data_IF_368957168608
#
_entry.id   IF_368957168608
#
_cell.length_a   1.000
_cell.length_b   1.000
_cell.length_c   1.000
_cell.angle_alpha   90.00
_cell.angle_beta   90.00
_cell.angle_gamma   90.00
#
_symmetry.space_group_name_H-M   'P 1'
#
loop_
_entity.id
_entity.type
_entity.pdbx_description
1 polymer ?
#
# COMPACT_ATOMS: atom_id res chain seq x y z
N UNK A 1 12.50 58.97 -59.30
CA UNK A 1 13.85 59.25 -59.15
C UNK A 1 14.32 57.49 -59.13
N UNK A 2 14.90 56.69 -59.30
CA UNK A 2 15.14 55.00 -59.61
C UNK A 2 16.65 55.00 -59.01
N UNK A 3 16.29 54.02 -57.98
CA UNK A 3 17.93 53.44 -57.47
C UNK A 3 17.46 52.43 -56.91
N UNK A 4 17.39 51.17 -57.32
CA UNK A 4 18.27 50.26 -57.69
C UNK A 4 18.82 49.00 -56.63
N UNK A 5 18.70 47.60 -56.44
CA UNK A 5 19.20 46.87 -55.74
C UNK A 5 20.59 46.44 -56.02
N UNK A 6 21.01 46.18 -54.45
CA UNK A 6 22.22 44.98 -54.36
C UNK A 6 22.23 44.63 -53.09
N UNK A 7 22.03 43.45 -52.43
CA UNK A 7 22.69 42.10 -53.53
C UNK A 7 23.79 41.40 -52.09
N UNK A 8 23.51 39.95 -51.88
CA UNK A 8 24.15 38.92 -51.09
C UNK A 8 24.12 37.93 -51.26
N UNK A 9 24.19 36.87 -52.39
CA UNK A 9 23.91 35.32 -51.99
C UNK A 9 25.23 35.06 -51.29
N UNK A 10 24.53 33.73 -50.51
CA UNK A 10 25.34 33.07 -50.16
C UNK A 10 25.40 31.35 -50.80
N UNK A 11 26.53 31.38 -50.78
CA UNK A 11 27.22 30.44 -51.62
C UNK A 11 27.80 28.82 -50.67
N UNK A 12 26.78 28.05 -50.93
CA UNK A 12 26.96 26.94 -50.38
C UNK A 12 27.62 25.84 -50.85
N UNK A 13 28.59 25.76 -50.51
CA UNK A 13 29.78 24.83 -50.50
C UNK A 13 29.11 23.25 -50.22
N UNK A 14 29.17 22.19 -51.57
CA UNK A 14 29.28 20.89 -50.92
C UNK A 14 29.75 20.18 -50.86
N UNK A 15 30.76 19.88 -49.89
CA UNK A 15 31.76 18.77 -50.03
C UNK A 15 31.25 17.45 -49.71
N UNK A 16 31.48 16.60 -50.79
CA UNK A 16 31.17 15.56 -51.03
C UNK A 16 31.88 13.95 -50.00
N UNK A 17 31.36 14.09 -48.98
CA UNK A 17 32.02 12.75 -48.16
C UNK A 17 32.28 11.47 -49.11
N UNK A 18 33.42 10.85 -49.03
CA UNK A 18 33.40 9.04 -49.79
C UNK A 18 33.07 8.51 -48.84
N UNK A 19 32.07 7.44 -48.60
CA UNK A 19 31.70 6.59 -48.27
C UNK A 19 32.65 5.29 -48.34
N UNK A 20 33.60 5.04 -47.22
CA UNK A 20 34.21 3.61 -47.24
C UNK A 20 33.42 2.47 -46.87
N UNK A 21 34.15 1.32 -47.35
CA UNK A 21 33.22 -0.37 -46.77
C UNK A 21 33.09 -0.09 -45.75
N UNK A 22 32.67 -0.95 -44.92
CA UNK A 22 32.06 -1.77 -43.88
C UNK A 22 32.98 -2.74 -43.85
N UNK A 23 33.99 -3.07 -42.49
CA UNK A 23 34.49 -3.68 -42.05
C UNK A 23 34.30 -3.91 -40.77
N UNK A 24 33.87 -4.91 -40.16
CA UNK A 24 34.05 -5.47 -38.83
C UNK A 24 32.96 -4.73 -37.53
N UNK A 25 32.11 -5.72 -37.59
CA UNK A 25 31.12 -4.96 -36.09
C UNK A 25 31.92 -5.66 -35.04
N UNK A 26 32.48 -4.25 -34.25
CA UNK A 26 32.98 -4.54 -32.69
C UNK A 26 31.85 -5.25 -31.77
N UNK A 27 32.63 -6.41 -30.72
CA UNK A 27 31.83 -6.97 -29.82
C UNK A 27 31.40 -5.74 -29.10
N UNK A 28 30.25 -6.02 -28.74
CA UNK A 28 29.41 -4.77 -27.79
C UNK A 28 30.20 -5.01 -26.26
N UNK A 29 30.12 -4.46 -25.82
CA UNK A 29 31.20 -4.38 -24.69
C UNK A 29 30.38 -4.21 -23.52
N UNK A 30 29.31 -4.69 -23.60
CA UNK A 30 28.33 -5.14 -22.79
C UNK A 30 27.74 -6.18 -22.97
N UNK A 31 28.04 -7.09 -23.79
CA UNK A 31 27.90 -8.64 -23.68
C UNK A 31 28.02 -8.90 -22.44
N UNK A 32 27.30 -9.44 -21.53
CA UNK A 32 26.88 -10.04 -20.31
C UNK A 32 27.82 -11.88 -20.59
N UNK A 33 28.70 -12.50 -20.33
CA UNK A 33 29.05 -13.44 -20.61
C UNK A 33 27.44 -14.34 -20.19
N UNK A 34 27.40 -15.21 -20.44
CA UNK A 34 26.60 -17.00 -20.10
C UNK A 34 26.51 -17.08 -18.83
N UNK A 35 25.42 -16.97 -18.05
CA UNK A 35 25.58 -17.08 -16.56
C UNK A 35 26.05 -19.32 -16.46
N UNK A 36 26.98 -18.81 -15.79
CA UNK A 36 27.87 -20.18 -15.19
C UNK A 36 26.28 -21.15 -15.14
N UNK A 37 26.32 -22.67 -15.23
CA UNK A 37 25.16 -23.80 -15.64
C UNK A 37 24.78 -23.42 -13.66
N UNK A 38 24.00 -23.95 -13.28
CA UNK A 38 23.58 -23.88 -11.98
C UNK A 38 24.47 -24.71 -11.26
N UNK A 39 25.49 -24.27 -10.76
CA UNK A 39 25.76 -25.58 -9.25
C UNK A 39 24.74 -25.88 -8.25
N UNK A 40 24.54 -27.04 -8.18
CA UNK A 40 24.04 -28.22 -7.00
C UNK A 40 24.79 -28.08 -5.89
N UNK A 41 23.97 -26.70 -5.25
CA UNK A 41 24.65 -27.11 -3.73
C UNK A 41 23.50 -27.24 -2.81
N UNK A 42 24.15 -28.55 -2.56
CA UNK A 42 22.96 -29.22 -1.62
C UNK A 42 22.18 -28.86 -0.36
N UNK A 43 22.57 -27.61 0.13
CA UNK A 43 22.80 -26.80 1.68
C UNK A 43 21.99 -25.39 1.89
N UNK A 44 21.24 -25.00 0.30
CA UNK A 44 20.92 -23.65 0.03
C UNK A 44 19.32 -23.99 0.33
N UNK A 45 18.51 -23.72 1.42
CA UNK A 45 17.22 -23.69 1.65
C UNK A 45 17.16 -23.11 0.14
N UNK A 46 15.75 -23.81 -0.30
CA UNK A 46 14.82 -23.37 -1.89
C UNK A 46 14.50 -22.46 -0.91
N UNK A 47 14.76 -21.17 -1.65
CA UNK A 47 14.21 -19.78 -1.66
C UNK A 47 13.17 -19.49 -2.95
N UNK A 48 12.97 -20.62 -3.85
CA UNK A 48 11.61 -20.48 -4.52
C UNK A 48 10.53 -21.14 -3.82
N UNK A 49 9.94 -20.02 -3.34
CA UNK A 49 8.32 -20.21 -3.36
C UNK A 49 8.29 -19.16 -4.47
N UNK A 50 7.36 -19.99 -5.56
CA UNK A 50 6.81 -19.37 -6.42
C UNK A 50 6.36 -18.03 -6.28
N UNK A 51 6.45 -16.66 -6.56
CA UNK A 51 5.50 -15.64 -6.76
C UNK A 51 4.23 -16.10 -7.05
N UNK A 52 3.39 -16.65 -6.22
CA UNK A 52 1.98 -16.29 -7.12
C UNK A 52 1.68 -14.76 -7.19
N UNK A 53 1.64 -14.17 -8.23
CA UNK A 53 1.37 -12.75 -8.11
C UNK A 53 -0.50 -12.72 -8.08
N UNK A 54 -0.89 -13.52 -7.55
CA UNK A 54 -2.00 -13.55 -7.35
C UNK A 54 -2.54 -12.82 -5.78
N UNK A 55 -3.07 -11.38 -6.44
CA UNK A 55 -3.41 -10.64 -4.84
C UNK A 55 -4.10 -11.64 -3.91
N UNK A 56 -3.36 -11.70 -2.86
CA UNK A 56 -3.63 -12.33 -1.61
C UNK A 56 -4.52 -11.37 -0.63
N UNK A 57 -6.14 -10.97 -0.96
CA UNK A 57 -7.08 -10.59 -0.01
C UNK A 57 -7.45 -11.78 0.71
N UNK A 58 -6.25 -12.45 1.33
CA UNK A 58 -6.54 -13.55 2.56
C UNK A 58 -7.49 -12.94 3.76
N UNK A 59 -9.05 -13.27 3.53
CA UNK A 59 -9.98 -12.82 4.71
C UNK A 59 -9.31 -13.82 5.51
N UNK A 60 -8.64 -12.86 6.79
CA UNK A 60 -7.99 -14.00 7.13
C UNK A 60 -8.98 -14.36 9.06
N UNK A 61 -10.11 -14.82 8.97
CA UNK A 61 -10.68 -15.61 10.34
C UNK A 61 -12.36 -14.79 9.69
N UNK A 62 -12.21 -14.23 8.72
CA UNK A 62 -13.80 -13.65 8.32
C UNK A 62 -13.90 -12.41 8.24
N UNK A 63 -12.79 -11.27 8.54
CA UNK A 63 -12.66 -10.15 7.80
C UNK A 63 -12.10 -9.82 6.78
N UNK A 64 -12.16 -8.19 6.21
CA UNK A 64 -11.93 -8.02 4.88
C UNK A 64 -11.73 -6.27 5.69
N UNK A 65 -10.49 -5.09 5.06
CA UNK A 65 -10.13 -4.00 5.52
C UNK A 65 -9.61 -2.98 4.36
N UNK A 66 -10.13 -1.73 4.18
CA UNK A 66 -9.13 -0.97 3.40
C UNK A 66 -9.66 0.52 4.37
N UNK A 67 -8.63 1.04 4.04
CA UNK A 67 -8.23 2.72 4.40
C UNK A 67 -8.41 3.84 3.45
N UNK A 68 -8.17 3.38 2.32
CA UNK A 68 -8.32 4.49 0.98
C UNK A 68 -9.82 4.12 0.26
N UNK A 69 -10.53 5.57 -0.26
CA UNK A 69 -11.14 5.17 -0.92
C UNK A 69 -10.86 5.74 -2.26
N UNK A 70 -11.21 5.33 -3.73
CA UNK A 70 -10.68 5.64 -4.65
C UNK A 70 -10.83 4.98 -6.05
N UNK A 71 -9.52 4.75 -6.93
CA UNK A 71 -9.97 3.82 -8.37
C UNK A 71 -8.70 2.85 -7.87
N UNK A 72 -9.28 1.72 -8.34
CA UNK A 72 -8.19 0.12 -7.87
C UNK A 72 -8.06 -0.25 -9.65
N UNK A 73 -6.61 -1.18 -9.82
CA UNK A 73 -6.71 -2.18 -10.95
C UNK A 73 -7.60 -3.22 -10.53
N UNK A 74 -8.33 -3.57 -11.76
CA UNK A 74 -9.16 -4.55 -12.28
C UNK A 74 -9.30 -5.27 -10.57
N UNK A 75 -8.94 -6.14 -10.13
CA UNK A 75 -9.94 -6.87 -9.36
C UNK A 75 -9.03 -6.61 -7.66
N UNK A 76 -8.41 -5.31 -7.88
CA UNK A 76 -7.87 -5.08 -6.07
C UNK A 76 -9.18 -4.64 -5.66
N UNK A 77 -10.00 -3.83 -5.89
CA UNK A 77 -11.25 -3.27 -5.26
C UNK A 77 -11.77 -4.12 -4.18
N UNK A 78 -11.60 -3.79 -2.91
CA UNK A 78 -11.92 -4.71 -2.04
C UNK A 78 -13.22 -4.67 -1.86
N UNK A 79 -14.28 -4.16 -2.60
CA UNK A 79 -15.62 -4.71 -2.47
C UNK A 79 -16.31 -4.98 -3.82
N UNK A 80 -17.53 -4.97 -3.65
CA UNK A 80 -19.18 -5.18 -5.08
C UNK A 80 -19.60 -4.08 -4.75
N UNK A 81 -20.12 -3.80 -5.61
CA UNK A 81 -21.20 -2.29 -6.26
C UNK A 81 -22.72 -3.05 -4.88
N UNK A 82 -23.21 -2.30 -4.49
CA UNK A 82 -23.95 -2.05 -3.48
C UNK A 82 -23.33 -3.00 -1.68
N UNK A 83 -22.31 -3.70 -1.93
CA UNK A 83 -21.80 -3.98 -0.72
C UNK A 83 -22.56 -3.04 0.88
N UNK A 84 -22.79 -3.63 2.09
CA UNK A 84 -22.64 -3.29 3.10
C UNK A 84 -21.13 -3.46 3.93
N UNK A 85 -20.75 -2.71 4.40
CA UNK A 85 -19.48 -2.40 5.09
C UNK A 85 -19.61 -1.57 6.41
N UNK A 86 -18.72 -1.32 7.51
CA UNK A 86 -18.88 -0.74 7.93
C UNK A 86 -17.61 0.53 8.10
N UNK A 87 -18.07 1.56 8.15
CA UNK A 87 -17.04 2.78 8.26
C UNK A 87 -17.15 3.36 9.84
N UNK A 88 -16.02 3.52 10.14
CA UNK A 88 -15.35 4.96 10.96
C UNK A 88 -15.50 6.20 11.07
N UNK A 89 -16.30 6.95 10.83
CA UNK A 89 -16.94 8.24 10.66
C UNK A 89 -16.09 9.08 11.82
N UNK A 90 -15.24 10.01 11.35
CA UNK A 90 -14.80 10.71 12.59
C UNK A 90 -15.04 12.35 12.06
N UNK A 91 -16.31 12.84 11.48
CA UNK A 91 -16.54 14.20 11.36
C UNK A 91 -17.02 14.92 12.60
N UNK A 92 -17.78 13.88 13.47
CA UNK A 92 -18.48 14.27 14.31
C UNK A 92 -17.61 14.81 15.75
N UNK A 93 -18.36 15.11 16.90
CA UNK A 93 -17.75 15.07 17.65
C UNK A 93 -16.72 14.25 18.43
N UNK A 94 -16.61 12.83 18.07
CA UNK A 94 -16.18 12.10 18.47
C UNK A 94 -16.70 10.87 17.25
N UNK A 95 -15.56 9.67 16.99
CA UNK A 95 -15.56 8.74 15.94
C UNK A 95 -16.70 7.92 16.35
N UNK A 96 -17.66 7.30 14.99
CA UNK A 96 -18.42 6.39 15.10
C UNK A 96 -18.14 5.38 14.00
N UNK A 97 -18.37 4.12 14.40
CA UNK A 97 -18.75 2.88 13.38
C UNK A 97 -20.60 2.73 13.36
N UNK A 98 -20.55 3.03 11.99
CA UNK A 98 -21.62 3.40 11.16
C UNK A 98 -21.62 2.19 10.01
N UNK A 99 -22.43 1.75 9.23
CA UNK A 99 -23.01 0.67 8.47
C UNK A 99 -22.57 1.84 6.86
N UNK A 100 -22.11 1.30 6.15
CA UNK A 100 -22.13 1.96 4.77
C UNK A 100 -22.47 1.07 3.31
N UNK A 101 -23.23 1.65 2.78
CA UNK A 101 -23.20 0.96 0.98
C UNK A 101 -22.09 1.70 0.13
N UNK A 102 -21.09 0.69 0.04
CA UNK A 102 -20.18 0.85 -1.02
C UNK A 102 -20.93 0.75 -2.15
N UNK A 103 -20.71 2.22 -3.37
CA UNK A 103 -20.83 2.29 -4.64
C UNK A 103 -19.43 1.67 -5.26
N UNK A 104 -19.36 0.86 -6.47
CA UNK A 104 -18.32 0.05 -7.51
C UNK A 104 -18.50 0.44 -8.82
N UNK A 105 -17.62 1.53 -9.23
CA UNK A 105 -18.07 1.51 -10.70
C UNK A 105 -16.75 1.39 -11.45
N UNK A 106 -17.13 0.93 -12.91
CA UNK A 106 -16.21 1.05 -14.06
C UNK A 106 -15.13 2.27 -14.04
N UNK A 107 -14.24 2.07 -13.80
CA UNK A 107 -13.29 3.82 -13.74
C UNK A 107 -11.99 3.94 -14.04
N UNK A 108 -11.18 4.50 -14.99
CA UNK A 108 -10.25 4.38 -16.29
C UNK A 108 -8.83 3.74 -15.16
N UNK A 109 -8.33 2.76 -15.74
CA UNK A 109 -7.52 2.63 -14.65
C UNK A 109 -6.09 3.43 -15.63
N UNK A 110 -5.32 4.29 -15.10
CA UNK A 110 -4.31 5.04 -15.88
C UNK A 110 -2.89 4.14 -16.40
N UNK A 111 -2.74 3.12 -15.93
CA UNK A 111 -1.78 2.53 -16.71
C UNK A 111 -1.97 1.17 -17.34
N UNK A 112 -3.14 0.53 -17.43
CA UNK A 112 -3.65 -0.39 -18.29
C UNK A 112 -4.32 -0.07 -19.51
N UNK A 113 -5.38 1.05 -19.30
CA UNK A 113 -6.53 1.36 -19.83
C UNK A 113 -5.74 2.41 -21.17
N UNK A 114 -5.90 2.44 -22.24
CA UNK A 114 -5.39 2.93 -23.65
C UNK A 114 -6.59 4.71 -23.52
N UNK A 115 -6.09 5.34 -24.21
CA UNK A 115 -7.15 6.35 -24.22
C UNK A 115 -8.40 6.53 -24.94
N UNK A 116 -8.50 5.37 -25.73
CA UNK A 116 -9.96 4.40 -25.78
C UNK A 116 -10.12 3.02 -25.95
N UNK A 117 -10.89 2.55 -24.87
CA UNK A 117 -11.19 1.32 -24.90
C UNK A 117 -12.39 1.01 -23.25
N UNK A 118 -12.90 -0.14 -23.16
CA UNK A 118 -13.35 -0.39 -22.04
C UNK A 118 -12.89 -0.05 -21.04
N UNK A 119 -12.91 0.68 -20.07
CA UNK A 119 -12.76 0.76 -18.24
C UNK A 119 -12.01 -0.51 -17.78
N UNK A 120 -11.11 -0.74 -17.19
CA UNK A 120 -10.82 -2.13 -16.43
C UNK A 120 -10.89 -1.70 -15.00
N UNK A 121 -10.52 -0.81 -14.42
CA UNK A 121 -10.17 -0.08 -13.07
C UNK A 121 -11.26 0.10 -12.73
N UNK A 122 -11.38 0.40 -10.97
CA UNK A 122 -12.62 0.18 -10.81
C UNK A 122 -12.57 1.01 -9.59
N UNK A 123 -13.45 1.89 -9.66
CA UNK A 123 -13.87 3.40 -8.31
C UNK A 123 -14.90 2.74 -7.24
N UNK A 124 -14.49 3.15 -5.96
CA UNK A 124 -14.84 2.84 -5.06
C UNK A 124 -15.08 3.96 -4.29
N UNK A 125 -16.63 4.21 -3.77
CA UNK A 125 -17.70 5.64 -3.09
C UNK A 125 -17.93 4.73 -2.64
N UNK A 126 -18.47 5.98 -1.57
CA UNK A 126 -20.05 5.92 -0.21
C UNK A 126 -20.54 7.04 -0.91
N UNK A 127 -22.17 7.12 -0.46
CA UNK A 127 -22.79 8.21 -0.53
C UNK A 127 -22.45 9.60 0.04
N UNK A 128 -21.81 9.86 1.52
CA UNK A 128 -20.94 11.17 1.51
C UNK A 128 -19.62 11.65 0.91
N UNK A 129 -18.96 10.75 0.01
CA UNK A 129 -17.51 10.42 -0.62
C UNK A 129 -17.89 12.23 -1.97
N UNK A 130 -16.81 13.25 -1.76
CA UNK A 130 -17.03 13.66 -2.78
C UNK A 130 -15.92 13.17 -3.58
N UNK A 131 -15.72 13.43 -5.10
CA UNK A 131 -15.29 13.16 -6.42
C UNK A 131 -15.04 14.48 -6.91
N UNK A 132 -13.36 14.43 -6.93
CA UNK A 132 -12.64 15.61 -8.03
C UNK A 132 -12.59 15.39 -9.05
N UNK A 133 -12.59 16.57 -9.70
CA UNK A 133 -12.05 16.51 -11.21
C UNK A 133 -11.28 15.26 -12.52
N UNK A 134 -10.19 15.28 -10.73
CA UNK A 134 -9.05 14.07 -10.87
C UNK A 134 -9.15 12.67 -10.81
N UNK A 135 -10.35 12.56 -10.29
CA UNK A 135 -11.06 11.60 -9.93
C UNK A 135 -10.79 11.04 -8.61
N UNK A 136 -9.67 12.15 -7.59
CA UNK A 136 -9.36 11.70 -6.36
C UNK A 136 -10.70 11.58 -5.61
N UNK A 137 -11.11 10.82 -4.59
CA UNK A 137 -12.22 10.44 -3.26
C UNK A 137 -12.03 10.87 -2.11
N UNK A 138 -12.38 11.80 -1.85
CA UNK A 138 -12.25 12.28 -0.47
C UNK A 138 -13.78 11.47 0.41
N UNK A 139 -13.57 11.46 1.64
CA UNK A 139 -14.73 10.75 2.12
C UNK A 139 -14.02 11.20 3.76
N UNK A 140 -15.28 11.75 4.54
CA UNK A 140 -15.17 11.69 5.90
C UNK A 140 -14.69 10.45 6.75
N UNK A 141 -14.80 9.34 6.21
CA UNK A 141 -14.43 8.08 6.97
C UNK A 141 -12.70 7.58 6.64
N UNK A 142 -12.21 6.81 7.36
CA UNK A 142 -10.50 6.93 8.35
C UNK A 142 -10.47 5.51 7.68
N UNK A 143 -11.47 4.07 8.46
CA UNK A 143 -11.60 2.93 8.35
C UNK A 143 -12.87 2.13 7.98
N UNK A 144 -12.59 0.99 7.01
CA UNK A 144 -13.87 0.02 6.22
C UNK A 144 -13.30 -1.08 6.44
N UNK A 145 -14.54 -1.99 7.54
CA UNK A 145 -14.21 -3.14 7.60
C UNK A 145 -15.54 -4.07 7.28
N UNK A 146 -15.30 -5.14 6.84
CA UNK A 146 -16.20 -5.98 7.27
C UNK A 146 -16.60 -7.34 7.55
N UNK A 147 -16.96 -7.89 8.15
CA UNK A 147 -16.73 -9.13 8.58
C UNK A 147 -18.37 -10.39 8.66
N UNK A 148 -17.79 -11.69 8.33
CA UNK A 148 -18.33 -12.41 7.50
C UNK A 148 -19.47 -13.20 8.61
N UNK A 149 -19.27 -13.03 9.96
CA UNK A 149 -19.93 -13.61 11.43
C UNK A 149 -20.87 -12.28 11.10
N UNK A 150 -20.89 -11.32 10.58
CA UNK A 150 -22.13 -10.21 10.86
C UNK A 150 -21.74 -8.76 11.30
N UNK A 151 -22.44 -7.93 11.24
CA UNK A 151 -21.39 -6.41 11.31
C UNK A 151 -21.06 -6.29 12.63
N UNK A 152 -20.17 -5.57 13.35
CA UNK A 152 -19.70 -5.33 14.50
C UNK A 152 -20.74 -3.92 15.04
N UNK A 153 -20.80 -3.89 16.39
CA UNK A 153 -22.17 -3.25 16.88
C UNK A 153 -21.71 -1.83 16.53
N UNK A 154 -22.95 -1.17 15.60
CA UNK A 154 -23.05 0.32 15.63
C UNK A 154 -22.64 1.33 16.55
N UNK A 155 -21.92 2.32 16.24
CA UNK A 155 -22.14 3.37 17.54
C UNK A 155 -20.94 4.05 17.50
N UNK A 156 -20.08 4.58 18.97
CA UNK A 156 -19.13 5.17 18.94
C UNK A 156 -18.30 4.33 19.47
N UNK A 157 -17.21 4.63 18.48
CA UNK A 157 -15.48 3.85 18.92
C UNK A 157 -14.48 4.31 19.56
N UNK A 158 -13.59 4.19 20.36
CA UNK A 158 -12.47 4.70 20.70
C UNK A 158 -11.29 4.88 19.99
N UNK A 159 -10.75 6.10 19.61
CA UNK A 159 -9.78 6.01 18.57
C UNK A 159 -8.65 6.82 19.32
N UNK A 160 -7.80 6.10 19.23
CA UNK A 160 -6.37 6.90 20.02
C UNK A 160 -5.46 7.65 19.16
N UNK A 161 -5.15 6.77 17.46
CA UNK A 161 -4.48 7.12 16.62
C UNK A 161 -5.16 6.93 15.75
N UNK A 162 -5.65 8.12 14.69
CA UNK A 162 -6.18 8.49 13.56
C UNK A 162 -5.29 9.00 12.44
N UNK A 163 -4.29 8.76 11.84
CA UNK A 163 -3.98 9.72 10.73
C UNK A 163 -3.65 8.72 10.04
N UNK A 164 -3.88 9.32 8.49
CA UNK A 164 -3.41 9.15 7.30
C UNK A 164 -1.64 8.19 7.01
N UNK A 165 -0.75 8.64 7.87
CA UNK A 165 0.44 8.51 7.65
C UNK A 165 1.35 8.67 8.99
N UNK A 166 1.18 8.02 10.24
CA UNK A 166 2.17 7.82 11.07
C UNK A 166 3.16 6.86 10.55
N UNK A 167 4.24 7.23 9.98
CA UNK A 167 5.70 6.75 9.76
C UNK A 167 6.19 6.32 11.11
N UNK A 168 5.67 4.98 10.82
CA UNK A 168 6.56 4.18 11.82
C UNK A 168 8.43 4.56 11.46
N UNK A 169 9.20 4.80 12.71
CA UNK A 169 11.17 5.02 12.43
C UNK A 169 11.05 4.13 12.96
N UNK A 170 12.72 3.83 12.27
CA UNK A 170 13.46 2.91 12.89
C UNK A 170 13.54 3.24 14.86
N UNK A 171 13.82 2.53 15.38
CA UNK A 171 14.12 2.37 16.85
C UNK A 171 12.69 3.10 17.72
N UNK A 172 12.15 3.46 16.93
CA UNK A 172 10.68 4.40 17.32
C UNK A 172 9.54 3.57 18.11
N UNK A 173 9.19 4.65 19.56
CA UNK A 173 8.32 3.84 20.58
C UNK A 173 6.96 4.97 20.66
N UNK A 174 6.16 4.33 20.12
CA UNK A 174 4.43 5.19 20.03
C UNK A 174 3.85 4.36 21.54
N UNK A 175 3.53 5.78 22.10
CA UNK A 175 2.70 5.53 23.13
C UNK A 175 1.27 6.09 22.56
N UNK A 176 0.27 4.84 22.62
CA UNK A 176 -0.95 4.28 22.78
C UNK A 176 -2.06 4.50 23.67
N UNK A 177 -2.86 5.62 24.48
CA UNK A 177 -3.79 5.53 25.47
C UNK A 177 -4.97 5.51 24.88
N UNK A 178 -5.15 4.36 25.58
CA UNK A 178 -6.76 3.94 25.56
C UNK A 178 -7.59 3.77 26.54
N UNK A 179 -8.44 4.29 27.02
CA UNK A 179 -9.24 4.59 28.55
C UNK A 179 -8.07 4.78 29.78
N UNK A 180 -7.42 4.66 29.27
CA UNK A 180 -6.05 4.81 30.69
C UNK A 180 -5.32 3.68 30.64
N UNK A 181 -5.47 3.11 30.27
CA UNK A 181 -4.41 2.17 29.84
C UNK A 181 -3.19 2.61 28.85
N UNK A 182 -1.92 2.53 29.07
CA UNK A 182 -1.03 2.99 27.76
C UNK A 182 -0.37 1.18 27.44
N UNK A 183 -0.50 1.72 25.84
CA UNK A 183 -0.08 0.58 25.14
C UNK A 183 1.55 1.45 24.59
N UNK A 184 2.56 0.43 24.04
CA UNK A 184 3.81 1.09 23.17
C UNK A 184 3.98 0.41 22.28
N UNK A 185 3.84 0.73 20.75
CA UNK A 185 4.12 0.00 19.66
C UNK A 185 5.56 0.62 19.30
N UNK A 186 6.12 -0.67 19.47
CA UNK A 186 7.91 -0.41 18.90
C UNK A 186 8.33 -1.20 17.98
N UNK A 187 9.14 -0.14 17.36
CA UNK A 187 9.77 -0.76 16.24
C UNK A 187 11.06 -0.45 15.68
N UNK A 188 11.66 -1.78 15.56
CA UNK A 188 12.97 -2.21 14.84
C UNK A 188 13.45 -2.27 13.58
N UNK A 189 14.25 -1.57 13.17
CA UNK A 189 15.03 -2.10 11.72
C UNK A 189 16.04 -2.88 11.84
N UNK A 190 15.79 -4.33 10.76
CA UNK A 190 17.29 -4.68 10.87
C UNK A 190 17.73 -4.52 9.50
N UNK A 191 19.02 -3.15 9.84
CA UNK A 191 19.90 -2.98 8.95
C UNK A 191 20.95 -4.00 8.24
N UNK A 192 21.16 -3.45 6.73
CA UNK A 192 22.44 -4.47 6.42
C UNK A 192 24.03 -3.88 6.02
N UNK A 193 24.71 -4.19 5.70
CA UNK A 193 26.00 -3.28 5.11
C UNK A 193 25.53 -2.68 4.49
N UNK A 194 25.89 -0.95 4.01
CA UNK A 194 25.31 -0.43 3.56
C UNK A 194 24.13 0.92 3.65
N UNK A 195 23.75 0.56 5.28
CA UNK A 195 22.34 1.28 5.84
C UNK A 195 20.78 0.96 5.44
N UNK A 196 20.88 0.03 4.43
CA UNK A 196 19.46 -0.83 3.96
C UNK A 196 19.22 -1.23 4.98
N UNK A 197 17.74 -0.90 5.36
CA UNK A 197 17.03 -1.96 6.40
C UNK A 197 16.04 -2.76 5.68
N UNK A 198 16.01 -4.14 5.92
CA UNK A 198 16.14 -5.28 5.30
C UNK A 198 14.27 -5.81 6.09
N UNK A 199 14.12 -5.45 6.73
CA UNK A 199 13.16 -5.58 7.58
C UNK A 199 12.86 -5.12 8.57
N UNK A 200 11.11 -4.68 8.81
CA UNK A 200 10.80 -4.07 10.33
C UNK A 200 10.50 -5.19 11.03
N UNK A 201 10.54 -5.07 11.89
CA UNK A 201 9.80 -5.69 13.25
C UNK A 201 9.00 -4.69 14.14
N UNK A 202 7.92 -4.75 14.66
CA UNK A 202 6.67 -4.06 15.17
C UNK A 202 6.22 -4.70 16.56
N UNK A 203 6.40 -4.83 17.21
CA UNK A 203 5.94 -5.23 18.68
C UNK A 203 5.30 -4.52 19.61
N UNK A 204 4.12 -4.92 20.17
CA UNK A 204 3.59 -4.16 21.29
C UNK A 204 3.42 -4.51 22.55
N UNK A 205 3.71 -3.45 23.30
CA UNK A 205 4.13 -3.54 24.68
C UNK A 205 2.64 -3.40 25.47
N UNK A 206 1.64 -4.15 26.37
CA UNK A 206 0.62 -3.44 26.70
C UNK A 206 0.97 -3.34 28.43
N UNK A 207 -0.45 -2.47 29.02
CA UNK A 207 0.04 -1.66 30.12
C UNK A 207 0.35 -2.86 31.61
N UNK A 208 0.72 -4.39 31.55
CA UNK A 208 1.20 -5.07 32.65
C UNK A 208 2.45 -5.28 31.58
N UNK A 209 3.27 -4.52 31.15
CA UNK A 209 4.49 -4.55 30.24
C UNK A 209 4.77 -6.07 29.80
N UNK A 210 3.93 -6.60 29.36
CA UNK A 210 3.68 -8.34 28.63
C UNK A 210 4.27 -7.34 27.33
N UNK A 211 5.13 -8.12 26.42
CA UNK A 211 5.34 -7.54 25.05
C UNK A 211 5.13 -8.46 23.87
N UNK A 212 4.41 -8.54 22.98
CA UNK A 212 3.85 -9.21 21.64
C UNK A 212 4.98 -8.92 20.79
N UNK A 213 5.41 -9.66 19.70
CA UNK A 213 5.62 -9.64 17.90
C UNK A 213 4.64 -9.33 17.43
N UNK A 214 4.50 -8.38 16.87
CA UNK A 214 2.76 -8.14 15.85
C UNK A 214 2.70 -8.46 14.58
N UNK A 215 4.03 -8.26 13.79
CA UNK A 215 4.49 -8.40 12.39
C UNK A 215 5.93 -7.87 12.37
N UNK A 216 6.06 -8.74 11.17
CA UNK A 216 7.77 -8.34 10.63
C UNK A 216 7.69 -7.92 8.83
N UNK A 217 7.93 -6.74 8.77
CA UNK A 217 7.69 -6.53 7.15
C UNK A 217 8.66 -6.30 6.62
N UNK A 218 9.18 -7.34 5.32
CA UNK A 218 9.99 -7.46 4.67
C UNK A 218 10.40 -5.82 4.14
N UNK A 219 11.62 -5.58 4.06
CA UNK A 219 11.93 -4.05 2.97
C UNK A 219 12.51 -4.16 1.91
N UNK A 220 11.64 -4.25 0.56
CA UNK A 220 12.65 -4.80 -0.54
C UNK A 220 12.68 -3.84 -1.19
N UNK A 221 12.36 -2.82 -1.72
CA UNK A 221 12.58 -1.23 -2.14
C UNK A 221 11.79 0.08 -1.24
N UNK A 222 12.37 0.58 -0.53
CA UNK A 222 11.29 1.47 0.26
C UNK A 222 10.24 1.21 0.91
N UNK A 223 9.72 0.73 0.89
CA UNK A 223 8.51 0.26 1.78
C UNK A 223 8.78 0.72 3.34
N UNK A 224 7.97 1.18 3.55
CA UNK A 224 7.82 2.37 5.11
C UNK A 224 6.72 1.59 5.87
N UNK A 225 6.35 0.67 6.86
CA UNK A 225 5.41 0.63 7.77
C UNK A 225 4.82 2.47 8.51
N UNK A 226 3.41 1.89 8.84
CA UNK A 226 2.58 2.97 9.13
C UNK A 226 1.93 2.33 9.66
N UNK A 227 0.97 3.56 11.47
CA UNK A 227 -0.29 3.25 11.61
C UNK A 227 -0.93 3.82 11.07
N UNK A 228 -1.80 3.48 10.64
CA UNK A 228 -3.07 4.11 10.19
C UNK A 228 -4.18 4.11 11.14
N UNK A 229 -4.66 3.66 11.99
CA UNK A 229 -5.91 3.53 12.86
C UNK A 229 -5.37 2.56 14.26
N UNK A 230 -5.58 3.27 15.05
CA UNK A 230 -5.80 2.22 16.34
C UNK A 230 -6.60 2.96 17.77
N UNK A 231 -7.51 2.17 18.12
CA UNK A 231 -8.61 1.94 18.92
C UNK A 231 -8.95 0.92 19.42
N UNK A 232 -10.27 1.04 19.82
CA UNK A 232 -11.47 -0.27 20.16
C UNK A 232 -12.35 -0.65 19.28
N UNK A 233 -12.31 -1.20 18.15
CA UNK A 233 -13.17 -1.52 17.31
C UNK A 233 -14.14 -2.01 17.24
N UNK A 234 -14.30 -2.72 18.33
CA UNK A 234 -15.49 -3.81 18.29
C UNK A 234 -15.90 -3.45 19.95
N UNK A 235 -15.58 -2.85 20.65
CA UNK A 235 -16.47 -2.24 21.97
C UNK A 235 -16.00 -3.17 22.83
N UNK A 236 -14.53 -4.00 23.14
CA UNK A 236 -14.22 -5.02 23.98
C UNK A 236 -13.19 -4.42 25.15
N UNK A 237 -13.11 -2.81 25.53
CA UNK A 237 -12.31 -1.95 25.92
C UNK A 237 -10.44 -2.66 25.63
N UNK A 238 -10.25 -2.89 24.50
CA UNK A 238 -8.78 -3.41 23.92
C UNK A 238 -8.13 -2.86 22.84
N UNK A 239 -7.41 -2.48 23.01
CA UNK A 239 -6.35 -2.00 21.74
C UNK A 239 -6.74 -2.74 20.61
N UNK A 240 -7.17 -2.17 19.39
CA UNK A 240 -7.23 -2.94 18.08
C UNK A 240 -6.23 -1.98 17.02
N UNK A 241 -5.74 -2.55 15.80
CA UNK A 241 -4.28 -1.62 15.42
C UNK A 241 -4.71 -1.84 13.86
N UNK A 242 -5.00 -1.13 12.51
CA UNK A 242 -4.56 -0.85 11.23
C UNK A 242 -3.31 0.12 11.32
N UNK A 243 -2.56 -1.32 10.51
CA UNK A 243 -1.27 -0.96 9.79
C UNK A 243 -0.93 -1.12 8.37
N UNK A 244 -0.52 -0.11 7.63
CA UNK A 244 0.42 -0.36 6.91
C UNK A 244 1.51 -1.61 6.74
N UNK A 245 1.57 -1.96 5.98
CA UNK A 245 2.87 -3.39 6.15
C UNK A 245 3.46 -3.11 4.86
N UNK A 246 3.27 -2.55 3.78
CA UNK A 246 3.83 -1.87 2.67
C UNK A 246 5.09 -2.59 2.90
N UNK A 247 5.66 -3.00 1.50
CA UNK A 247 6.94 -3.66 1.61
C UNK A 247 8.20 -3.36 0.36
N UNK A 248 7.55 -2.17 -0.10
CA UNK A 248 7.72 -1.78 -1.52
C UNK A 248 6.91 -0.48 -1.86
N UNK A 249 7.65 0.65 -2.33
CA UNK A 249 7.57 1.90 -2.87
C UNK A 249 5.78 2.11 -3.32
N UNK A 250 5.62 0.86 -4.17
CA UNK A 250 4.19 1.03 -5.66
C UNK A 250 3.20 -0.04 -4.65
N UNK A 251 3.79 -0.56 -3.30
CA UNK A 251 2.69 -1.83 -2.87
C UNK A 251 2.25 -1.45 -1.75
N UNK A 252 0.74 -1.14 -1.43
CA UNK A 252 0.19 -0.90 -0.17
C UNK A 252 -0.38 -1.80 0.38
N UNK A 253 -0.04 -2.14 1.66
CA UNK A 253 -0.35 -3.71 2.73
C UNK A 253 -1.34 -3.09 3.88
N UNK A 254 -2.56 -2.76 3.62
CA UNK A 254 -3.44 -2.54 4.55
C UNK A 254 -3.82 -3.72 5.54
N UNK A 255 -3.19 -3.90 6.94
CA UNK A 255 -3.67 -5.01 7.71
C UNK A 255 -4.48 -4.97 9.18
N UNK A 256 -5.36 -5.35 9.14
CA UNK A 256 -6.11 -5.12 10.47
C UNK A 256 -5.63 -6.28 11.45
N UNK A 257 -5.33 -5.74 12.96
CA UNK A 257 -5.20 -6.45 13.96
C UNK A 257 -6.46 -6.61 15.14
N UNK A 258 -7.08 -7.50 15.35
CA UNK A 258 -8.00 -7.11 16.59
C UNK A 258 -8.00 -7.87 17.96
N UNK A 259 -8.18 -7.42 18.76
CA UNK A 259 -7.69 -7.81 20.50
C UNK A 259 -9.40 -9.49 21.00
N UNK A 260 -9.77 -8.91 20.04
CA UNK A 260 -10.87 -9.89 20.73
C UNK A 260 -10.89 -11.15 19.93
N UNK A 261 -10.32 -11.21 18.81
CA UNK A 261 -9.89 -12.33 17.94
C UNK A 261 -8.84 -13.19 18.40
N UNK A 262 -7.83 -12.55 19.21
CA UNK A 262 -6.69 -12.87 19.98
C UNK A 262 -6.60 -14.48 20.76
N UNK A 263 -6.36 -15.36 20.81
CA UNK A 263 -5.81 -15.94 21.24
C UNK A 263 -5.56 -16.45 22.75
N UNK A 264 -6.11 -16.91 24.26
CA UNK A 264 -5.35 -16.40 25.65
C UNK A 264 -4.06 -16.28 25.58
N UNK A 265 -3.50 -15.29 26.06
CA UNK A 265 -1.85 -14.90 25.89
C UNK A 265 -1.53 -14.31 24.95
N UNK A 266 -2.62 -14.20 23.49
CA UNK A 266 -2.02 -13.08 22.76
C UNK A 266 -2.89 -11.61 22.72
N UNK A 267 -2.12 -10.90 22.82
CA UNK A 267 -3.04 -9.50 22.92
C UNK A 267 -3.52 -9.24 21.17
N UNK A 268 -2.52 -9.57 20.41
CA UNK A 268 -3.27 -9.16 18.96
C UNK A 268 -3.77 -10.36 18.17
N UNK A 269 -3.98 -10.39 17.07
CA UNK A 269 -4.69 -11.38 16.12
C UNK A 269 -4.69 -10.41 14.44
N UNK A 270 -4.20 -10.72 14.07
CA UNK A 270 -4.34 -10.57 12.27
C UNK A 270 -5.30 -11.27 12.00
N UNK A 271 -6.15 -10.22 11.38
CA UNK A 271 -7.43 -10.79 10.77
C UNK A 271 -7.72 -10.44 9.42
N UNK A 272 -7.17 -9.16 9.02
CA UNK A 272 -7.45 -8.93 7.75
C UNK A 272 -5.77 -8.80 7.36
N UNK A 273 -6.05 -8.80 5.84
CA UNK A 273 -5.03 -7.98 4.69
C UNK A 273 -5.84 -7.95 3.53
N UNK A 274 -5.57 -6.48 3.44
CA UNK A 274 -5.24 -6.17 1.92
C UNK A 274 -4.19 -5.45 0.62
N UNK A 275 -4.40 -5.92 -0.06
CA UNK A 275 -3.42 -5.95 -0.44
C UNK A 275 -3.27 -5.10 -2.17
N UNK A 276 -2.78 -4.03 -2.56
CA UNK A 276 -2.86 -2.94 -3.68
C UNK A 276 -1.67 -2.93 -4.33
N UNK A 277 -1.69 -2.22 -5.57
CA UNK A 277 -0.41 -1.72 -6.41
C UNK A 277 -0.67 -0.19 -6.86
N UNK A 278 0.15 0.38 -6.87
CA UNK A 278 0.07 1.43 -7.22
C UNK A 278 1.00 1.73 -8.31
N UNK A 279 0.67 2.96 -8.90
CA UNK A 279 1.27 3.08 -10.26
C UNK A 279 2.35 4.07 -10.23
#
# INVERSE_FOLDING_TARGET
MLRLLLGLGALVVLAGCRLAPDTATDPDPYAVPPAPPPTSDPLRPDTRTAFDTGFDTTVLGGYEVFTVLGVYHGAEAPARDGETWQAVDTTGPGAELRSVQLRVEAARDEVIDPDTGPFTGRRVTTPASVVDEFGGVEDPSTLFVRREAGPLPNGPVSVVADSETTYLRESGAYPLSLDGATYTLTVVADSSEGGFIRQWQISLTTPNGSTQPVTRVPNRDGGHPRLLWAGDLDSDGRLDLVLDESWHYNVTVTTLYVSSEASPGVVLRRVARHETTGC
#
